data_IF_135612540633
#
_entry.id   IF_135612540633
#
_cell.length_a   1.000
_cell.length_b   1.000
_cell.length_c   1.000
_cell.angle_alpha   90.00
_cell.angle_beta   90.00
_cell.angle_gamma   90.00
#
_symmetry.space_group_name_H-M   'P 1'
#
loop_
_entity.id
_entity.type
_entity.pdbx_description
1 polymer ?
#
# COMPACT_ATOMS: atom_id res chain seq x y z
N UNK A 1 -16.48 0.59 6.81
CA UNK A 1 -16.49 1.00 5.47
C UNK A 1 -14.94 2.27 5.50
N UNK A 2 -14.00 1.61 4.70
CA UNK A 2 -13.49 2.98 4.58
C UNK A 2 -13.66 4.08 4.03
N UNK A 3 -13.24 5.38 4.53
CA UNK A 3 -14.03 6.36 3.87
C UNK A 3 -13.32 6.91 2.40
N UNK A 4 -12.04 6.16 2.39
CA UNK A 4 -10.99 6.37 1.24
C UNK A 4 -11.32 5.10 0.21
N UNK A 5 -11.69 4.67 -0.28
CA UNK A 5 -11.87 3.82 -1.54
C UNK A 5 -11.47 3.54 -2.75
N UNK A 6 -10.89 5.16 -3.23
CA UNK A 6 -9.97 6.06 -4.00
C UNK A 6 -8.99 6.07 -3.36
N UNK A 7 -7.77 6.27 -4.59
CA UNK A 7 -6.25 6.19 -4.07
C UNK A 7 -5.84 6.61 -5.28
N UNK A 8 -4.98 8.21 -5.33
CA UNK A 8 -4.34 8.95 -6.61
C UNK A 8 -3.21 7.68 -7.24
N UNK A 9 -3.37 7.73 -8.47
CA UNK A 9 -2.22 6.83 -9.01
C UNK A 9 -2.06 8.02 -10.44
N UNK A 10 -0.67 8.35 -10.44
CA UNK A 10 -0.27 9.77 -11.55
C UNK A 10 -0.62 8.87 -12.52
N UNK A 11 -1.17 9.70 -13.89
CA UNK A 11 -1.15 9.55 -15.04
C UNK A 11 0.00 8.79 -15.87
N UNK A 12 0.68 9.42 -15.71
CA UNK A 12 2.13 8.95 -16.10
C UNK A 12 2.69 8.14 -15.13
N UNK A 13 2.17 7.95 -13.80
CA UNK A 13 3.18 6.49 -13.15
C UNK A 13 3.97 5.43 -13.70
N UNK A 14 3.66 5.34 -14.83
CA UNK A 14 4.10 4.08 -15.55
C UNK A 14 5.69 4.84 -15.92
N UNK A 15 5.71 6.07 -16.39
CA UNK A 15 6.87 6.34 -17.12
C UNK A 15 8.38 6.64 -15.56
N UNK A 16 7.56 7.07 -14.45
CA UNK A 16 8.35 7.32 -13.20
C UNK A 16 9.67 6.70 -13.22
N UNK A 17 10.84 6.82 -13.10
CA UNK A 17 12.58 6.04 -13.36
C UNK A 17 12.08 4.67 -12.39
N UNK A 18 12.03 4.90 -11.43
CA UNK A 18 11.56 3.95 -10.11
C UNK A 18 10.68 2.69 -10.98
N UNK A 19 9.82 2.89 -11.31
CA UNK A 19 8.95 2.01 -12.12
C UNK A 19 9.23 1.67 -13.46
N UNK A 20 9.59 2.10 -14.45
CA UNK A 20 10.17 2.10 -15.56
C UNK A 20 11.66 1.22 -15.16
N UNK A 21 12.61 1.20 -13.95
CA UNK A 21 13.18 -0.37 -13.79
C UNK A 21 12.26 -1.84 -13.51
N UNK A 22 11.19 -1.28 -12.50
CA UNK A 22 10.11 -2.26 -11.89
C UNK A 22 10.03 -3.30 -13.20
N UNK A 23 9.40 -2.57 -13.92
CA UNK A 23 9.02 -3.04 -15.73
C UNK A 23 10.36 -3.77 -16.13
N UNK A 24 11.17 -2.98 -16.37
CA UNK A 24 12.34 -3.86 -17.08
C UNK A 24 12.70 -5.06 -16.24
N UNK A 25 12.78 -5.25 -15.10
CA UNK A 25 13.02 -6.35 -14.21
C UNK A 25 12.05 -7.50 -13.82
N UNK A 26 10.53 -6.87 -13.70
CA UNK A 26 9.55 -7.75 -13.78
C UNK A 26 8.46 -7.74 -15.01
N UNK A 27 8.66 -7.87 -15.71
CA UNK A 27 7.72 -8.08 -17.21
C UNK A 27 6.82 -7.34 -17.38
N UNK A 28 7.33 -5.80 -17.47
CA UNK A 28 6.88 -5.04 -18.14
C UNK A 28 5.50 -4.18 -17.82
N UNK A 29 4.29 -4.05 -18.62
CA UNK A 29 3.34 -3.07 -17.88
C UNK A 29 2.56 -3.94 -16.84
N UNK A 30 2.58 -5.52 -16.95
CA UNK A 30 2.42 -5.75 -15.45
C UNK A 30 2.85 -5.83 -14.58
N UNK A 31 3.79 -5.53 -14.44
CA UNK A 31 4.52 -5.29 -13.29
C UNK A 31 4.18 -4.33 -12.73
N UNK A 32 3.93 -3.23 -13.28
CA UNK A 32 3.02 -1.66 -13.27
C UNK A 32 1.62 -2.04 -12.44
N UNK A 33 1.03 -2.87 -13.02
CA UNK A 33 -0.70 -3.65 -13.32
C UNK A 33 -0.47 -4.18 -11.29
N UNK A 34 0.82 -4.79 -11.23
CA UNK A 34 0.74 -5.48 -9.62
C UNK A 34 0.96 -4.32 -8.55
N UNK A 35 2.27 -3.47 -8.90
CA UNK A 35 2.02 -2.41 -8.06
C UNK A 35 0.67 -1.76 -7.60
N UNK A 36 -0.11 -1.17 -8.77
CA UNK A 36 -1.03 -0.63 -8.14
C UNK A 36 -2.16 -1.78 -7.91
N UNK A 37 -2.49 -2.67 -7.93
CA UNK A 37 -2.82 -3.46 -7.08
C UNK A 37 -2.64 -3.54 -5.81
N UNK A 38 -1.68 -4.03 -5.51
CA UNK A 38 -0.63 -3.89 -4.33
C UNK A 38 -0.66 -2.97 -3.27
N UNK A 39 -0.74 -1.31 -4.23
CA UNK A 39 -1.16 -0.20 -3.51
C UNK A 39 -2.77 -0.08 -2.94
N UNK A 40 -3.83 -0.67 -3.59
CA UNK A 40 -5.06 -0.61 -3.54
C UNK A 40 -4.97 -1.34 -2.29
N UNK A 41 -4.55 -2.91 -2.13
CA UNK A 41 -4.19 -4.01 -1.07
C UNK A 41 -3.78 -2.91 0.19
N UNK A 42 -2.68 -2.53 -0.01
CA UNK A 42 -2.19 -1.53 1.61
C UNK A 42 -2.69 -0.38 1.76
N UNK A 43 -4.11 -0.09 1.13
CA UNK A 43 -5.14 1.04 1.36
C UNK A 43 -6.33 0.36 2.26
N UNK A 44 -6.14 -0.81 1.97
CA UNK A 44 -7.15 -1.47 2.35
C UNK A 44 -7.35 -2.42 3.92
N UNK A 45 -5.79 -2.37 4.12
CA UNK A 45 -4.78 -2.92 5.24
C UNK A 45 -4.20 -2.03 6.36
N UNK A 46 -4.83 -0.96 6.00
CA UNK A 46 -4.35 0.00 7.04
C UNK A 46 -3.00 0.22 6.23
N UNK A 47 -2.44 0.33 5.56
CA UNK A 47 -0.90 0.24 5.17
C UNK A 47 0.06 -0.93 5.17
N UNK A 48 -0.46 -1.94 5.92
CA UNK A 48 0.53 -3.09 6.15
C UNK A 48 -0.06 -4.44 6.01
N UNK A 49 0.82 -5.50 4.86
CA UNK A 49 0.78 -6.62 5.31
C UNK A 49 1.36 -7.07 5.10
N UNK A 50 0.56 -7.99 6.30
CA UNK A 50 1.69 -9.06 7.09
C UNK A 50 1.76 -10.36 6.91
N UNK A 51 2.85 -10.87 5.87
CA UNK A 51 2.93 -11.90 5.60
C UNK A 51 3.45 -12.90 6.13
N UNK A 52 3.61 -12.93 7.44
CA UNK A 52 3.91 -14.06 8.34
C UNK A 52 2.68 -14.87 8.61
N UNK A 53 1.45 -14.12 8.75
CA UNK A 53 0.37 -14.51 9.04
C UNK A 53 -0.35 -15.89 7.80
N UNK A 54 -0.95 -16.78 8.92
CA UNK A 54 -1.26 -17.97 7.66
C UNK A 54 -2.11 -17.94 6.59
N UNK A 55 -2.05 -17.84 5.31
CA UNK A 55 -2.35 -17.71 3.81
C UNK A 55 -2.24 -15.99 3.23
N UNK A 56 -1.59 -15.31 3.92
CA UNK A 56 -1.79 -14.03 3.69
C UNK A 56 -0.62 -13.74 2.73
N UNK A 57 0.75 -14.69 2.32
CA UNK A 57 1.46 -14.38 1.04
C UNK A 57 0.65 -15.37 -0.04
N UNK A 58 -0.23 -16.52 0.40
CA UNK A 58 -0.35 -17.26 -0.80
C UNK A 58 -2.00 -16.38 -1.14
N UNK A 59 -2.51 -15.92 -0.51
CA UNK A 59 -3.60 -14.85 -0.80
C UNK A 59 -3.16 -13.67 -1.69
N UNK A 60 -2.01 -13.18 -1.57
CA UNK A 60 -1.20 -12.44 -2.00
C UNK A 60 -0.04 -12.72 -3.61
N UNK A 61 -0.09 -13.82 -3.39
CA UNK A 61 0.27 -14.32 -4.89
C UNK A 61 -0.60 -14.84 -5.90
N UNK A 62 -1.88 -15.10 -5.17
CA UNK A 62 -3.38 -15.30 -6.31
C UNK A 62 -3.73 -13.61 -6.53
N UNK A 63 -3.73 -12.71 -5.80
CA UNK A 63 -4.64 -11.84 -6.16
C UNK A 63 -3.78 -10.79 -7.28
N UNK A 64 -2.31 -11.03 -7.31
CA UNK A 64 -0.77 -10.58 -7.95
C UNK A 64 -1.06 -11.18 -9.25
N UNK A 65 -1.88 -12.32 -9.43
CA UNK A 65 -1.48 -13.67 -10.74
C UNK A 65 -0.03 -13.94 -10.59
N UNK A 66 -0.02 -14.72 -9.55
CA UNK A 66 1.53 -15.27 -9.91
C UNK A 66 1.56 -16.32 -9.33
N UNK A 67 1.71 -17.81 -10.25
CA UNK A 67 2.02 -18.80 -10.23
C UNK A 67 2.14 -19.63 -9.00
N UNK A 68 2.91 -18.68 -8.26
CA UNK A 68 3.66 -19.40 -6.49
C UNK A 68 4.00 -18.69 -6.08
N UNK A 69 4.22 -18.78 -4.65
CA UNK A 69 4.71 -17.85 -3.70
C UNK A 69 6.40 -17.18 -3.75
N UNK A 70 6.81 -18.53 -4.18
CA UNK A 70 7.92 -18.06 -5.13
C UNK A 70 8.70 -16.81 -6.32
N UNK A 71 7.50 -16.87 -7.14
CA UNK A 71 7.62 -15.61 -8.20
C UNK A 71 7.14 -14.79 -7.40
N UNK A 72 5.89 -14.61 -6.30
CA UNK A 72 5.56 -13.35 -5.49
C UNK A 72 7.15 -12.92 -4.71
N UNK A 73 7.69 -13.68 -3.66
CA UNK A 73 9.00 -13.15 -3.24
C UNK A 73 9.83 -12.22 -4.02
N UNK A 74 10.71 -12.48 -5.33
CA UNK A 74 11.10 -12.37 -6.41
C UNK A 74 10.36 -10.83 -6.48
N UNK A 75 9.13 -10.93 -6.44
CA UNK A 75 8.65 -9.68 -7.39
C UNK A 75 8.86 -8.67 -6.12
N UNK A 76 8.12 -9.34 -4.69
CA UNK A 76 8.68 -8.24 -3.57
C UNK A 76 9.99 -7.86 -3.33
N UNK A 77 10.91 -8.58 -3.19
CA UNK A 77 12.29 -8.54 -3.43
C UNK A 77 12.91 -7.21 -4.17
N UNK A 78 12.15 -7.61 -5.33
CA UNK A 78 12.57 -6.08 -6.49
C UNK A 78 11.93 -5.17 -5.97
N UNK A 79 10.47 -4.81 -5.47
CA UNK A 79 10.24 -4.05 -4.53
C UNK A 79 11.04 -3.43 -3.25
N UNK A 80 11.44 -4.39 -2.60
CA UNK A 80 11.99 -3.89 -1.57
C UNK A 80 13.97 -3.47 -1.80
N UNK A 81 14.47 -3.93 -3.01
CA UNK A 81 15.99 -3.45 -3.92
C UNK A 81 15.33 -1.77 -4.33
N UNK A 82 14.05 -1.60 -4.71
CA UNK A 82 13.77 -0.53 -5.33
C UNK A 82 13.31 0.38 -4.23
N UNK A 83 13.15 0.25 -3.17
CA UNK A 83 12.18 1.06 -2.31
C UNK A 83 11.02 1.96 -2.06
N UNK A 84 10.24 0.75 -3.20
CA UNK A 84 8.87 0.76 -3.05
C UNK A 84 8.20 0.49 -1.96
N UNK A 85 8.55 -0.79 -1.26
CA UNK A 85 8.42 -1.21 0.22
C UNK A 85 9.48 -1.21 1.20
N UNK A 86 9.45 -1.20 1.96
CA UNK A 86 10.48 -1.11 3.02
C UNK A 86 10.96 -2.08 3.34
N UNK A 87 12.25 -2.13 3.02
CA UNK A 87 13.03 -3.32 3.05
C UNK A 87 13.25 -3.58 4.15
N UNK A 88 13.42 -2.85 5.33
CA UNK A 88 13.71 -3.35 6.74
C UNK A 88 12.60 -4.33 7.01
N UNK A 89 11.04 -3.53 7.18
CA UNK A 89 10.02 -4.01 7.68
C UNK A 89 9.80 -5.35 7.10
N UNK A 90 10.02 -5.97 5.66
CA UNK A 90 10.26 -6.61 4.94
C UNK A 90 11.12 -8.18 4.92
N UNK A 91 12.39 -7.32 5.30
CA UNK A 91 13.60 -8.51 5.84
C UNK A 91 13.40 -8.88 6.82
N UNK A 92 13.37 -7.88 8.14
CA UNK A 92 13.30 -8.44 9.82
C UNK A 92 12.15 -9.14 9.98
N UNK A 93 10.33 -8.49 9.42
CA UNK A 93 9.35 -8.82 9.89
C UNK A 93 8.38 -9.83 9.32
N UNK A 94 8.80 -9.49 7.67
CA UNK A 94 7.88 -10.21 6.33
C UNK A 94 6.88 -9.37 6.54
N UNK A 95 6.80 -8.13 6.12
CA UNK A 95 5.84 -7.14 6.39
C UNK A 95 5.99 -6.26 5.03
N UNK A 96 4.92 -6.18 4.05
CA UNK A 96 4.83 -5.32 3.12
C UNK A 96 4.68 -3.85 3.61
N UNK A 97 5.58 -2.85 3.79
CA UNK A 97 4.63 -1.49 3.66
C UNK A 97 5.18 -0.41 3.20
N UNK A 98 4.22 0.55 2.69
CA UNK A 98 5.29 1.82 1.46
C UNK A 98 4.66 2.93 2.84
N UNK A 99 5.80 4.00 2.51
CA UNK A 99 5.95 4.69 3.14
C UNK A 99 4.98 6.17 2.52
N UNK A 100 4.76 5.74 1.70
CA UNK A 100 3.65 7.07 1.25
C UNK A 100 1.96 6.47 1.28
N UNK A 101 1.84 5.05 1.58
CA UNK A 101 0.44 4.56 1.62
C UNK A 101 0.29 5.11 3.32
N UNK A 102 1.16 4.71 4.04
CA UNK A 102 1.21 5.05 5.66
C UNK A 102 1.35 6.39 5.70
N UNK A 103 2.02 7.27 5.41
CA UNK A 103 1.63 8.69 5.67
C UNK A 103 0.31 9.11 4.91
N UNK A 104 -0.29 8.80 3.92
CA UNK A 104 -1.44 9.26 3.41
C UNK A 104 -2.53 8.91 4.21
N UNK A 105 -2.85 7.81 5.11
CA UNK A 105 -3.35 6.93 5.26
C UNK A 105 -3.56 7.83 6.95
N UNK A 106 -2.44 8.21 7.46
CA UNK A 106 -2.08 8.93 8.63
C UNK A 106 -2.93 10.71 8.62
N UNK A 107 -2.18 10.92 7.57
CA UNK A 107 -2.93 12.64 7.18
C UNK A 107 -4.42 12.41 6.71
N UNK A 108 -5.03 11.31 6.42
CA UNK A 108 -6.56 11.17 6.55
C UNK A 108 -6.97 11.24 7.60
N UNK A 109 -6.92 10.25 8.04
CA UNK A 109 -6.87 9.69 9.58
C UNK A 109 -7.26 10.86 10.55
N UNK A 110 -6.11 11.64 10.59
CA UNK A 110 -5.77 12.84 11.51
C UNK A 110 -6.58 13.79 10.74
N UNK A 111 -6.98 14.74 9.63
CA UNK A 111 -8.13 15.03 9.38
C UNK A 111 -9.66 14.76 9.38
N UNK A 112 -9.87 13.47 9.28
CA UNK A 112 -11.01 13.09 10.44
C UNK A 112 -11.42 13.22 11.50
N UNK A 113 -10.09 12.97 12.50
CA UNK A 113 -9.89 13.34 14.37
C UNK A 113 -10.29 14.45 14.54
N UNK A 114 -9.50 15.38 13.42
CA UNK A 114 -9.69 17.06 13.63
C UNK A 114 -11.15 17.37 13.51
N UNK A 115 -11.86 16.83 12.19
CA UNK A 115 -13.32 16.99 11.91
C UNK A 115 -14.11 16.94 12.93
N UNK A 116 -14.23 15.33 13.77
CA UNK A 116 -14.95 15.05 14.57
C UNK A 116 -14.87 16.19 15.87
N UNK A 117 -13.12 16.32 16.49
CA UNK A 117 -13.16 17.45 17.04
C UNK A 117 -14.06 18.78 17.02
N UNK A 118 -14.15 19.24 15.96
CA UNK A 118 -14.31 20.65 15.84
C UNK A 118 -15.90 20.32 16.00
N UNK A 119 -16.66 19.03 15.40
CA UNK A 119 -18.19 19.39 15.75
C UNK A 119 -18.55 19.03 16.94
N UNK A 120 -17.52 18.04 17.66
CA UNK A 120 -17.96 17.96 19.20
C UNK A 120 -17.53 19.28 19.82
N UNK A 121 -16.87 20.46 19.72
CA UNK A 121 -16.65 21.59 20.16
C UNK A 121 -18.10 22.89 20.09
N UNK A 122 -18.63 22.40 18.57
CA UNK A 122 -19.78 23.34 18.15
C UNK A 122 -21.19 22.72 18.88
N UNK A 123 -21.08 21.57 19.29
CA UNK A 123 -22.35 21.16 19.75
C UNK A 123 -22.17 21.34 21.35
N UNK A 124 -20.98 21.36 22.08
CA UNK A 124 -20.72 22.14 23.65
C UNK A 124 -21.07 23.07 23.58
N UNK A 125 -21.01 24.08 22.66
CA UNK A 125 -21.25 25.61 22.56
C UNK A 125 -22.58 25.55 22.55
N UNK A 126 -23.69 24.99 21.54
CA UNK A 126 -24.85 24.90 21.64
C UNK A 126 -25.93 24.74 22.88
N UNK A 127 -24.79 23.70 23.78
CA UNK A 127 -25.82 23.31 25.04
C UNK A 127 -25.54 24.00 26.19
N UNK A 128 -24.28 25.05 26.23
CA UNK A 128 -23.98 25.57 27.35
C UNK A 128 -24.68 27.16 26.91
#
# INVERSE_FOLDING_TARGET
MNANRYFSVPYDGRNDVTIRILRKREGGLVAYGRWVALLGMLYDSDGILQLEKPNVAELLAEELEFSNESELREYLETLSDLGLIDATAYTARNHVINAGVVKEIDYYRAKSEAGKSAMKKRWSKKDG
#
